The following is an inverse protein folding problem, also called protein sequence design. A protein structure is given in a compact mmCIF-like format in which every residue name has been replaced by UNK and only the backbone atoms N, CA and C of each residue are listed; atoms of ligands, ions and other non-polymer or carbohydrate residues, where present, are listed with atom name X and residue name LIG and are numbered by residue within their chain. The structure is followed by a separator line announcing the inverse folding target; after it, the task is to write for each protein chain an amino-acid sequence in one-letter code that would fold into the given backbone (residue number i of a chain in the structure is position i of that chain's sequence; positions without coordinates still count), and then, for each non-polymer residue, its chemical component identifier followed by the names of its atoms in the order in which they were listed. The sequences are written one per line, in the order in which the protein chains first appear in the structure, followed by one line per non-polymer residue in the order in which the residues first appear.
data_IF_898053047610
#
_entry.id   IF_898053047610
#
_cell.length_a   1.000
_cell.length_b   1.000
_cell.length_c   1.000
_cell.angle_alpha   90.00
_cell.angle_beta   90.00
_cell.angle_gamma   90.00
#
_symmetry.space_group_name_H-M   'P 1'
#
loop_
_entity.id
_entity.type
_entity.pdbx_description
1 polymer ?
#
# COMPACT_ATOMS: atom_id res chain seq x y z
N UNK A 1 27.13 -32.36 -0.39
CA UNK A 1 25.35 -31.61 0.21
C UNK A 1 25.10 -30.65 0.72
N UNK A 2 25.12 -29.74 -0.06
CA UNK A 2 24.56 -28.11 0.28
C UNK A 2 23.28 -27.91 0.50
N UNK A 3 23.04 -27.74 1.90
CA UNK A 3 21.55 -27.70 2.27
C UNK A 3 20.95 -26.50 1.40
N UNK A 4 20.21 -26.51 0.64
CA UNK A 4 19.06 -25.51 0.24
C UNK A 4 18.41 -25.35 1.31
N UNK A 5 18.61 -24.13 2.57
CA UNK A 5 17.38 -23.96 3.12
C UNK A 5 16.40 -22.66 2.76
N UNK A 6 15.24 -23.54 2.65
CA UNK A 6 14.09 -22.74 1.86
C UNK A 6 13.68 -21.32 2.54
N UNK A 7 14.30 -20.06 1.04
CA UNK A 7 14.32 -18.82 1.57
C UNK A 7 13.31 -18.60 2.12
N UNK A 8 13.02 -17.86 2.69
CA UNK A 8 11.57 -16.95 3.09
C UNK A 8 10.79 -16.24 1.92
N UNK A 9 10.26 -17.17 1.51
CA UNK A 9 9.11 -16.41 0.52
C UNK A 9 8.60 -14.68 1.07
N UNK A 10 9.18 -13.92 0.03
CA UNK A 10 8.80 -12.58 0.08
C UNK A 10 6.59 -12.25 0.00
N UNK A 11 6.10 -12.79 1.04
CA UNK A 11 5.08 -12.80 0.91
C UNK A 11 4.47 -11.37 0.64
N UNK A 12 3.78 -11.67 -0.97
CA UNK A 12 3.39 -10.59 -1.67
C UNK A 12 1.29 -10.79 -0.94
N UNK A 13 1.02 -9.32 -0.38
CA UNK A 13 -0.41 -9.22 -0.59
C UNK A 13 -0.53 -8.22 -1.01
N UNK A 14 -2.23 -8.40 -1.92
CA UNK A 14 -2.88 -7.64 -2.61
C UNK A 14 -3.87 -7.12 -2.09
N UNK A 15 -4.31 -5.82 -1.74
CA UNK A 15 -5.33 -5.07 -0.47
C UNK A 15 -5.61 -4.22 -1.57
N UNK A 16 -7.27 -4.15 -1.62
CA UNK A 16 -8.08 -3.14 -2.30
C UNK A 16 -8.79 -2.85 -1.16
N UNK A 17 -9.03 -1.50 -1.07
CA UNK A 17 -9.97 -0.65 -0.66
C UNK A 17 -11.44 0.29 -0.96
N UNK A 18 -12.34 -0.22 -0.44
CA UNK A 18 -13.43 0.15 -1.38
C UNK A 18 -14.40 1.18 -0.32
N UNK A 19 -14.90 2.17 -1.29
CA UNK A 19 -16.34 2.76 -0.90
C UNK A 19 -16.43 3.83 -1.47
N UNK A 20 -17.13 5.08 -1.38
CA UNK A 20 -18.52 5.79 -2.01
C UNK A 20 -17.43 7.19 -2.49
N UNK A 21 -17.40 7.88 -2.88
CA UNK A 21 -16.83 9.22 -3.51
C UNK A 21 -16.25 9.79 -2.05
N UNK A 22 -15.29 10.49 -1.78
CA UNK A 22 -14.99 11.76 -0.73
C UNK A 22 -14.68 10.76 1.05
N UNK A 23 -15.43 9.54 0.73
CA UNK A 23 -14.71 8.91 2.16
C UNK A 23 -13.52 8.65 2.68
N UNK A 24 -12.24 9.56 1.69
CA UNK A 24 -11.10 9.46 2.15
C UNK A 24 -10.00 8.59 2.24
N UNK A 25 -10.43 7.55 1.80
CA UNK A 25 -9.60 6.56 1.06
C UNK A 25 -8.32 5.98 0.48
N UNK A 26 -7.71 7.56 -0.41
CA UNK A 26 -6.65 7.37 -0.86
C UNK A 26 -5.72 8.50 0.45
N UNK A 27 -6.82 9.29 1.36
CA UNK A 27 -6.14 9.58 2.35
C UNK A 27 -5.64 9.03 3.23
N UNK A 28 -6.60 7.10 4.03
CA UNK A 28 -5.87 6.53 4.60
C UNK A 28 -4.70 5.71 3.91
N UNK A 29 -4.85 5.64 2.60
CA UNK A 29 -3.24 4.54 1.86
C UNK A 29 -2.27 5.69 2.17
N UNK A 30 -2.33 7.15 1.01
CA UNK A 30 -1.14 8.16 2.28
C UNK A 30 -0.57 8.02 3.67
N UNK A 31 -1.55 8.30 4.37
CA UNK A 31 -1.35 8.55 5.59
C UNK A 31 -0.70 6.91 6.26
N UNK A 32 -0.76 5.73 5.81
CA UNK A 32 -0.50 4.52 6.09
C UNK A 32 1.17 4.37 5.60
N UNK A 33 1.58 4.69 4.28
CA UNK A 33 3.02 5.00 3.40
C UNK A 33 3.79 5.90 4.25
N UNK A 34 3.12 7.59 4.04
CA UNK A 34 4.28 8.18 4.38
C UNK A 34 4.19 9.32 5.48
N UNK A 35 2.86 8.06 6.42
CA UNK A 35 3.34 8.42 8.15
C UNK A 35 2.92 10.30 8.43
N UNK A 36 2.33 10.57 7.70
CA UNK A 36 1.68 12.11 7.44
C UNK A 36 0.59 12.09 7.11
N UNK A 37 -0.05 13.46 7.21
CA UNK A 37 -1.81 13.62 6.80
C UNK A 37 -1.46 14.62 5.69
N UNK A 38 -1.91 15.10 5.09
CA UNK A 38 -1.52 15.75 4.20
C UNK A 38 -3.34 16.44 3.94
N UNK A 39 -3.38 17.95 4.54
CA UNK A 39 -4.69 18.15 4.26
C UNK A 39 -5.35 18.83 2.74
N UNK A 40 -4.39 19.34 2.01
CA UNK A 40 -4.95 19.22 0.29
C UNK A 40 -4.67 17.84 -0.41
N UNK A 41 -5.79 17.43 -0.09
CA UNK A 41 -5.58 15.87 -1.26
C UNK A 41 -5.95 16.43 -2.38
N UNK A 42 -5.52 16.62 -4.06
CA UNK A 42 -5.74 16.47 -4.94
C UNK A 42 -6.48 15.12 -5.65
N UNK A 43 -7.53 15.06 -5.69
CA UNK A 43 -8.28 13.72 -6.01
C UNK A 43 -7.69 12.80 -7.21
N UNK A 44 -7.55 12.16 -6.81
CA UNK A 44 -6.83 10.61 -7.49
C UNK A 44 -7.72 10.11 -8.60
N UNK A 45 -8.09 10.92 -10.49
CA UNK A 45 -8.83 10.16 -11.06
C UNK A 45 -8.70 8.40 -11.10
N UNK A 46 -8.13 7.84 -10.41
CA UNK A 46 -7.84 6.06 -10.41
C UNK A 46 -6.74 6.14 -10.57
N UNK A 47 -6.05 5.50 -8.65
CA UNK A 47 -4.92 4.77 -8.60
C UNK A 47 -4.58 3.65 -7.91
N UNK A 48 -4.16 2.59 -8.65
CA UNK A 48 -3.79 1.48 -7.93
C UNK A 48 -2.24 1.69 -7.66
N UNK A 49 -2.19 2.08 -6.44
CA UNK A 49 -1.20 1.66 -5.23
C UNK A 49 0.18 0.47 -4.86
N UNK A 50 0.88 0.56 -5.27
CA UNK A 50 2.03 -0.73 -5.44
C UNK A 50 2.85 -0.31 -4.31
N UNK A 51 2.53 -0.83 -2.90
CA UNK A 51 3.64 -1.03 -1.62
C UNK A 51 4.44 -1.80 -2.15
N UNK A 52 5.77 -1.66 -1.94
CA UNK A 52 7.02 -2.64 -2.26
C UNK A 52 7.33 -2.14 -0.81
N UNK A 53 7.49 -2.60 0.51
CA UNK A 53 7.93 -2.98 1.20
C UNK A 53 9.66 -3.53 1.01
N UNK A 54 10.86 -2.69 1.01
CA UNK A 54 11.41 -2.99 1.26
C UNK A 54 12.30 -2.97 2.63
N UNK A 55 12.58 -4.23 3.24
CA UNK A 55 12.73 -4.01 4.93
C UNK A 55 13.50 -3.08 5.66
#
# INVERSE_FOLDING_TARGET
MSSDRPGRTKMLYKLVVMGSQGVGKSALTIRFLQKRFVTEYYPTDGFIFRIICHR
#
